data_IF_921417115514
#
_entry.id   IF_921417115514
#
_cell.length_a   1.000
_cell.length_b   1.000
_cell.length_c   1.000
_cell.angle_alpha   90.00
_cell.angle_beta   90.00
_cell.angle_gamma   90.00
#
_symmetry.space_group_name_H-M   'P 1'
#
loop_
_entity.id
_entity.type
_entity.pdbx_description
1 polymer ?
#
# COMPACT_ATOMS: atom_id res chain seq x y z
N UNK A 1 54.08 -2.06 22.45
CA UNK A 1 52.81 -3.15 21.80
C UNK A 1 51.64 -2.69 23.80
N UNK A 2 50.97 -2.10 23.76
CA UNK A 2 50.04 -1.98 24.49
C UNK A 2 48.31 -2.35 23.52
N UNK A 3 48.10 -3.90 23.14
CA UNK A 3 46.76 -4.27 22.37
C UNK A 3 45.61 -3.36 23.23
N UNK A 4 44.70 -2.81 22.59
CA UNK A 4 43.89 -1.75 23.13
C UNK A 4 42.71 -3.44 22.91
N UNK A 5 41.89 -3.54 23.87
CA UNK A 5 40.82 -4.86 23.85
C UNK A 5 39.94 -4.48 23.77
N UNK A 6 39.03 -4.19 22.37
CA UNK A 6 37.59 -4.57 22.25
C UNK A 6 36.54 -3.65 22.67
N UNK A 7 37.45 -2.20 21.89
CA UNK A 7 36.56 -1.03 21.51
C UNK A 7 35.56 -1.21 20.45
N UNK A 8 35.27 -2.53 19.89
CA UNK A 8 34.35 -2.66 18.60
C UNK A 8 32.77 -3.10 19.53
N UNK A 9 32.74 -3.75 20.23
CA UNK A 9 31.85 -4.69 21.19
C UNK A 9 30.85 -3.36 21.60
N UNK A 10 31.08 -2.37 22.24
CA UNK A 10 30.23 -1.30 22.68
C UNK A 10 29.44 -0.22 21.47
N UNK A 11 30.55 -0.41 20.37
CA UNK A 11 29.68 0.67 19.34
C UNK A 11 28.93 -0.98 18.49
N UNK A 12 29.15 -2.10 18.41
CA UNK A 12 28.12 -2.96 18.07
C UNK A 12 26.82 -2.94 18.54
N UNK A 13 26.83 -2.71 20.06
CA UNK A 13 25.60 -2.71 20.97
C UNK A 13 24.95 -1.71 20.73
N UNK A 14 25.40 -0.38 20.29
CA UNK A 14 24.84 1.13 20.33
C UNK A 14 23.94 1.44 19.26
N UNK A 15 24.73 0.29 17.75
CA UNK A 15 24.04 0.22 16.35
C UNK A 15 22.87 -0.65 16.84
N UNK A 16 22.56 -2.01 17.43
CA UNK A 16 21.50 -2.80 17.89
C UNK A 16 21.03 -1.32 18.38
N UNK A 17 20.84 -0.98 19.28
CA UNK A 17 20.16 0.17 19.99
C UNK A 17 18.97 0.55 19.05
N UNK A 18 19.32 1.22 18.45
CA UNK A 18 19.19 2.01 17.35
C UNK A 18 18.25 1.56 16.07
N UNK A 19 18.11 0.37 16.03
CA UNK A 19 17.06 -0.26 14.72
C UNK A 19 15.79 -0.42 15.25
N UNK A 20 15.45 -0.12 16.46
CA UNK A 20 14.43 -0.03 17.11
C UNK A 20 13.08 1.15 16.26
N UNK A 21 12.00 0.43 15.80
CA UNK A 21 10.60 1.54 15.08
C UNK A 21 10.49 1.46 13.99
N UNK A 22 10.64 0.56 13.23
CA UNK A 22 10.37 0.43 11.74
C UNK A 22 8.13 0.20 12.18
N UNK A 23 7.59 1.46 12.04
CA UNK A 23 6.68 2.60 11.88
C UNK A 23 6.13 1.30 10.62
N UNK A 24 5.02 -0.02 10.88
CA UNK A 24 4.44 0.04 10.06
C UNK A 24 3.64 1.27 9.70
N UNK A 25 2.52 0.89 8.41
CA UNK A 25 1.75 2.08 8.30
C UNK A 25 0.60 1.39 7.12
N UNK A 26 -0.05 2.09 8.19
CA UNK A 26 -1.92 1.82 7.13
C UNK A 26 -1.79 3.03 6.22
N UNK A 27 -2.73 2.32 5.10
CA UNK A 27 -3.31 2.68 3.46
C UNK A 27 -3.89 3.71 3.56
N UNK A 28 -3.95 4.72 2.42
CA UNK A 28 -5.07 5.39 2.58
C UNK A 28 -4.81 5.15 0.39
N UNK A 29 -6.00 4.34 0.07
CA UNK A 29 -6.12 4.06 -1.53
C UNK A 29 -6.90 4.86 -1.97
N UNK A 30 -6.70 5.53 -3.58
CA UNK A 30 -7.87 5.46 -4.36
C UNK A 30 -7.90 4.65 -5.31
N UNK A 31 -8.99 4.56 -5.94
CA UNK A 31 -8.70 3.21 -6.68
C UNK A 31 -9.85 3.94 -7.91
N UNK A 32 -9.77 3.64 -9.44
CA UNK A 32 -10.16 3.50 -10.09
C UNK A 32 -10.27 2.76 -11.62
N UNK A 33 -11.46 2.15 -11.89
CA UNK A 33 -11.91 1.42 -12.94
C UNK A 33 -11.94 2.00 -14.10
N UNK A 34 -11.28 1.50 -15.30
CA UNK A 34 -11.72 1.98 -16.66
C UNK A 34 -12.01 0.55 -17.61
N UNK A 35 -13.36 0.96 -17.86
CA UNK A 35 -13.67 -0.44 -17.97
C UNK A 35 -14.47 -0.44 -20.01
N UNK A 36 -13.60 0.80 -20.52
CA UNK A 36 -14.23 1.21 -21.71
C UNK A 36 -14.34 -0.03 -22.80
N UNK A 37 -13.56 -0.84 -22.81
CA UNK A 37 -13.26 -1.97 -23.80
C UNK A 37 -14.95 -3.10 -23.25
N UNK A 38 -14.71 -3.10 -22.09
CA UNK A 38 -15.77 -4.20 -21.83
C UNK A 38 -16.87 -3.89 -22.70
N UNK A 39 -17.73 -4.84 -22.85
CA UNK A 39 -18.92 -4.82 -23.77
C UNK A 39 -19.90 -5.20 -23.24
N UNK A 40 -21.05 -4.62 -22.03
CA UNK A 40 -21.65 -5.15 -21.05
C UNK A 40 -22.92 -3.96 -20.82
N UNK A 41 -23.88 -4.76 -20.95
CA UNK A 41 -25.22 -3.71 -20.71
C UNK A 41 -24.85 -3.19 -19.06
N UNK A 42 -24.90 -3.77 -17.94
CA UNK A 42 -24.65 -3.17 -16.67
C UNK A 42 -22.98 -2.55 -16.62
N UNK A 43 -23.16 -1.26 -16.35
CA UNK A 43 -22.46 -0.77 -16.42
C UNK A 43 -21.83 -0.44 -14.37
N UNK A 44 -23.54 -0.59 -13.75
CA UNK A 44 -23.12 -0.78 -12.23
C UNK A 44 -22.30 -0.98 -11.42
N UNK A 45 -22.08 -2.46 -12.34
CA UNK A 45 -21.05 -3.02 -11.55
C UNK A 45 -19.60 -2.86 -11.10
N UNK A 46 -19.06 -1.66 -12.36
CA UNK A 46 -17.84 -1.21 -12.56
C UNK A 46 -17.60 -0.10 -11.24
N UNK A 47 -18.94 0.57 -10.88
CA UNK A 47 -19.34 0.96 -9.87
C UNK A 47 -19.24 0.37 -8.41
N UNK A 48 -19.76 -0.52 -8.11
CA UNK A 48 -19.93 -0.98 -7.27
C UNK A 48 -18.59 -2.01 -7.04
N UNK A 49 -17.58 -2.57 -7.66
CA UNK A 49 -16.31 -2.75 -7.78
C UNK A 49 -15.06 -2.02 -7.54
N UNK A 50 -15.19 -0.67 -8.06
CA UNK A 50 -14.57 0.22 -7.67
C UNK A 50 -14.71 1.05 -6.15
N UNK A 51 -15.92 0.91 -5.42
CA UNK A 51 -16.31 1.08 -4.78
C UNK A 51 -15.72 -0.31 -3.13
N UNK A 52 -16.02 -1.37 -3.96
CA UNK A 52 -15.63 -2.36 -3.05
C UNK A 52 -13.96 -2.53 -2.59
N UNK A 53 -13.47 -2.59 -3.90
CA UNK A 53 -11.80 -2.56 -4.55
C UNK A 53 -11.56 -1.44 -2.31
N UNK A 54 -11.92 -0.23 -2.85
CA UNK A 54 -11.54 1.21 -2.19
C UNK A 54 -11.74 0.90 -0.57
N UNK A 55 -12.91 0.54 -0.48
CA UNK A 55 -13.16 -0.17 0.76
C UNK A 55 -12.65 -1.25 1.54
N UNK A 56 -12.72 -2.66 0.97
CA UNK A 56 -11.61 -2.88 0.92
C UNK A 56 -9.62 -2.91 1.57
N UNK A 57 -9.19 -2.08 0.46
CA UNK A 57 -7.94 -1.47 0.95
C UNK A 57 -8.36 -0.14 1.92
N UNK A 58 -9.01 0.41 2.15
CA UNK A 58 -8.88 1.38 3.17
C UNK A 58 -9.90 1.15 4.41
N UNK A 59 -10.39 -0.06 4.26
CA UNK A 59 -11.36 -0.27 5.80
C UNK A 59 -10.45 -1.66 6.54
N UNK A 60 -9.37 -2.19 6.09
CA UNK A 60 -8.70 -3.03 6.77
C UNK A 60 -7.98 -2.67 7.59
N UNK A 61 -7.38 -2.92 9.01
CA UNK A 61 -6.14 -2.67 9.35
C UNK A 61 -4.69 -3.40 8.90
N UNK A 62 -4.05 -3.27 8.10
CA UNK A 62 -3.10 -3.48 7.65
C UNK A 62 -1.94 -3.66 8.55
N UNK A 63 -1.58 -3.61 9.85
CA UNK A 63 -1.38 -3.00 10.62
C UNK A 63 -1.81 -3.32 11.87
N UNK A 64 -1.10 -3.31 13.42
CA UNK A 64 -1.56 -3.10 14.12
C UNK A 64 -1.63 -2.06 15.22
N UNK A 65 -1.06 -0.98 14.54
CA UNK A 65 -0.91 0.07 15.26
C UNK A 65 -2.03 1.68 14.79
N UNK A 66 -2.71 2.33 15.59
CA UNK A 66 -3.55 3.29 15.49
C UNK A 66 -2.86 4.53 14.42
N UNK A 67 -3.24 5.15 13.70
CA UNK A 67 -2.46 5.82 13.28
C UNK A 67 -3.53 6.92 12.26
N UNK A 68 -2.71 8.26 12.92
CA UNK A 68 -3.48 9.62 12.23
C UNK A 68 -3.68 9.23 10.77
N UNK A 69 -4.93 9.92 9.97
CA UNK A 69 -4.83 10.28 8.60
C UNK A 69 -4.12 10.35 8.02
N UNK A 70 -3.13 11.78 8.12
CA UNK A 70 -2.08 12.19 7.79
C UNK A 70 -0.84 11.20 7.36
N UNK A 71 -0.64 10.18 8.41
CA UNK A 71 0.29 9.15 8.61
C UNK A 71 0.40 8.34 7.55
N UNK A 72 -1.13 8.03 6.93
CA UNK A 72 -1.32 6.87 5.83
C UNK A 72 -0.47 6.45 4.60
N UNK A 73 0.10 6.05 4.12
CA UNK A 73 0.49 6.06 3.00
C UNK A 73 -0.32 6.65 1.95
N UNK A 74 -0.64 6.66 1.06
CA UNK A 74 -1.23 7.50 0.01
C UNK A 74 -0.85 6.30 -1.51
N UNK A 75 -1.89 5.36 -1.62
CA UNK A 75 -2.31 4.84 -2.88
C UNK A 75 -2.69 5.06 -4.00
N UNK A 76 -2.73 4.60 -5.29
CA UNK A 76 -3.64 4.83 -6.30
C UNK A 76 -3.67 3.69 -7.06
N UNK A 77 -4.87 3.12 -7.41
CA UNK A 77 -4.95 2.03 -8.22
C UNK A 77 -5.66 2.25 -9.02
N UNK A 78 -4.89 2.46 -10.80
CA UNK A 78 -5.37 2.63 -11.71
C UNK A 78 -5.76 1.14 -12.15
N UNK A 79 -7.17 0.57 -12.82
CA UNK A 79 -7.81 -0.50 -12.69
C UNK A 79 -8.29 -0.96 -14.47
N UNK A 80 -7.32 -1.07 -15.53
CA UNK A 80 -7.63 -1.46 -16.95
C UNK A 80 -8.41 -2.57 -16.94
N UNK A 81 -9.80 -2.91 -17.39
CA UNK A 81 -10.28 -3.93 -17.71
C UNK A 81 -10.14 -4.24 -19.26
N UNK A 82 -9.54 -5.09 -20.04
CA UNK A 82 -9.62 -5.62 -21.21
C UNK A 82 -10.30 -6.54 -21.59
N UNK A 83 -10.85 -7.59 -20.90
CA UNK A 83 -11.55 -9.14 -21.50
C UNK A 83 -12.83 -9.67 -20.67
N UNK A 84 -14.02 -10.13 -21.03
CA UNK A 84 -15.04 -10.37 -19.81
C UNK A 84 -15.34 -11.87 -20.19
N UNK A 85 -14.12 -13.04 -19.78
CA UNK A 85 -14.07 -14.18 -20.67
C UNK A 85 -15.25 -14.63 -20.42
N UNK A 86 -15.94 -14.89 -19.19
CA UNK A 86 -17.34 -15.04 -18.63
C UNK A 86 -17.84 -13.96 -17.87
N UNK A 87 -19.17 -14.21 -18.18
CA UNK A 87 -19.81 -13.32 -17.52
C UNK A 87 -19.77 -13.23 -15.80
N UNK A 88 -19.53 -12.05 -15.62
CA UNK A 88 -18.94 -11.36 -14.15
C UNK A 88 -17.14 -12.03 -13.44
N UNK A 89 -16.76 -12.36 -14.97
CA UNK A 89 -15.05 -12.56 -14.26
C UNK A 89 -14.64 -11.52 -15.80
N UNK A 90 -13.40 -10.50 -15.28
CA UNK A 90 -12.71 -9.73 -16.15
C UNK A 90 -11.33 -10.04 -15.92
N UNK A 91 -10.73 -10.25 -17.06
CA UNK A 91 -9.29 -9.90 -17.15
C UNK A 91 -8.81 -8.55 -17.25
N UNK A 92 -8.05 -7.71 -16.39
CA UNK A 92 -7.68 -6.48 -16.34
C UNK A 92 -5.98 -6.79 -16.08
N UNK A 93 -5.16 -5.10 -16.69
CA UNK A 93 -4.23 -4.60 -16.23
C UNK A 93 -4.30 -3.82 -15.28
N UNK A 94 -3.34 -4.17 -14.21
CA UNK A 94 -3.48 -2.96 -12.61
C UNK A 94 -2.33 -2.11 -12.65
N UNK A 95 -2.18 -0.70 -12.27
CA UNK A 95 -0.98 -0.12 -12.09
C UNK A 95 -1.13 -0.21 -10.61
N UNK A 96 -0.86 0.34 -9.86
CA UNK A 96 -0.61 0.80 -8.36
C UNK A 96 0.58 1.68 -8.13
N UNK A 97 0.45 2.98 -8.13
CA UNK A 97 1.32 3.60 -7.49
C UNK A 97 1.21 4.11 -5.87
N UNK A 98 2.50 4.01 -5.33
CA UNK A 98 2.34 4.82 -3.72
C UNK A 98 2.97 5.39 -3.89
N UNK A 99 2.62 6.36 -2.90
CA UNK A 99 3.98 7.93 -2.07
C UNK A 99 3.73 7.98 -0.68
N UNK A 100 4.79 7.54 0.36
CA UNK A 100 4.42 7.99 1.54
C UNK A 100 5.08 9.86 1.38
N UNK A 101 4.60 10.17 2.53
CA UNK A 101 4.26 11.43 2.81
C UNK A 101 5.54 11.75 3.79
N UNK A 102 6.91 11.91 3.77
CA UNK A 102 7.95 11.94 4.44
C UNK A 102 7.47 13.68 5.05
N UNK A 103 7.52 13.43 6.39
CA UNK A 103 7.37 14.80 7.54
C UNK A 103 9.07 15.28 7.94
N UNK A 104 9.15 16.35 7.58
CA UNK A 104 10.36 16.98 7.95
C UNK A 104 11.85 16.64 6.93
N UNK A 105 11.64 17.45 6.19
CA UNK A 105 12.96 18.88 6.86
C UNK A 105 12.46 19.37 8.21
#
# INVERSE_FOLDING_TARGET
MKSFPNLHKPLFFLSILLAGQLRAQDLNCDVVINADQIQTSDRRVFQDMETAIENFMNGRDWTSDEFQPVERIKCSFSINLTEMPTIGSFKATVQIRSSRPAYNT
#
